data_IF_443959554529
#
_entry.id   IF_443959554529
#
_cell.length_a   1.000
_cell.length_b   1.000
_cell.length_c   1.000
_cell.angle_alpha   90.00
_cell.angle_beta   90.00
_cell.angle_gamma   90.00
#
_symmetry.space_group_name_H-M   'P 1'
#
loop_
_entity.id
_entity.type
_entity.pdbx_description
1 polymer ?
#
# COMPACT_ATOMS: atom_id res chain seq x y z
N UNK A 1 8.63 18.71 -7.19
CA UNK A 1 7.38 17.58 -7.58
C UNK A 1 8.21 16.00 -7.24
N UNK A 2 8.12 15.68 -6.46
CA UNK A 2 9.14 14.91 -5.65
C UNK A 2 9.30 13.47 -6.34
N UNK A 3 11.14 13.23 -6.81
CA UNK A 3 11.16 11.92 -7.27
C UNK A 3 11.30 10.64 -6.65
N UNK A 4 11.44 10.61 -5.36
CA UNK A 4 10.73 9.76 -4.44
C UNK A 4 9.49 8.93 -4.84
N UNK A 5 7.98 9.83 -5.26
CA UNK A 5 7.20 8.97 -5.54
C UNK A 5 7.43 8.37 -7.08
N UNK A 6 8.23 9.17 -7.79
CA UNK A 6 7.92 8.41 -9.20
C UNK A 6 8.44 7.65 -8.89
N UNK A 7 9.50 6.77 -7.71
CA UNK A 7 10.81 5.79 -7.80
C UNK A 7 9.31 4.33 -7.45
N UNK A 8 8.52 4.72 -5.99
CA UNK A 8 7.44 4.02 -5.85
C UNK A 8 6.55 3.69 -7.13
N UNK A 9 5.85 4.61 -7.74
CA UNK A 9 5.04 4.07 -8.60
C UNK A 9 5.87 3.60 -10.12
N UNK A 10 7.04 3.60 -9.88
CA UNK A 10 7.73 2.77 -11.18
C UNK A 10 7.86 1.27 -10.74
N UNK A 11 7.99 1.49 -9.80
CA UNK A 11 8.37 -0.16 -9.30
C UNK A 11 6.84 -1.00 -8.95
N UNK A 12 5.98 -0.44 -8.67
CA UNK A 12 4.25 -1.36 -8.74
C UNK A 12 3.84 -1.15 -10.34
N UNK A 13 4.49 -0.26 -11.22
CA UNK A 13 3.93 -0.83 -12.46
C UNK A 13 4.85 -1.60 -13.03
N UNK A 14 6.36 -1.62 -12.95
CA UNK A 14 7.32 -2.80 -13.18
C UNK A 14 6.80 -3.86 -12.75
N UNK A 15 6.33 -4.02 -11.44
CA UNK A 15 5.24 -5.23 -10.87
C UNK A 15 4.28 -5.69 -11.57
N UNK A 16 3.46 -5.07 -12.15
CA UNK A 16 2.50 -5.05 -12.64
C UNK A 16 2.46 -5.45 -14.74
N UNK A 17 3.44 -5.05 -15.04
CA UNK A 17 3.71 -5.17 -16.03
C UNK A 17 3.86 -5.99 -17.01
N UNK A 18 4.41 -7.19 -16.22
CA UNK A 18 5.25 -8.11 -16.68
C UNK A 18 4.11 -9.81 -16.40
N UNK A 19 2.76 -8.84 -16.14
CA UNK A 19 1.65 -9.90 -15.85
C UNK A 19 1.02 -9.92 -17.08
N UNK A 20 0.40 -10.64 -17.18
CA UNK A 20 -1.21 -10.72 -18.23
C UNK A 20 -1.82 -10.25 -17.85
N UNK A 21 -2.89 -9.35 -18.84
CA UNK A 21 -3.59 -8.47 -18.96
C UNK A 21 -4.72 -8.38 -17.85
N UNK A 22 -5.25 -10.01 -17.86
CA UNK A 22 -6.43 -10.33 -17.06
C UNK A 22 -6.15 -10.71 -15.76
N UNK A 23 -5.11 -11.07 -15.61
CA UNK A 23 -4.34 -11.65 -13.93
C UNK A 23 -4.30 -10.23 -13.73
N UNK A 24 -3.58 -9.28 -14.43
CA UNK A 24 -2.93 -7.97 -13.81
C UNK A 24 -4.09 -7.03 -12.53
N UNK A 25 -5.09 -6.99 -14.15
CA UNK A 25 -6.15 -6.42 -13.69
C UNK A 25 -6.98 -7.03 -12.17
N UNK A 26 -6.79 -8.46 -12.36
CA UNK A 26 -7.47 -8.91 -10.84
C UNK A 26 -6.70 -8.70 -9.79
N UNK A 27 -5.36 -8.67 -10.01
CA UNK A 27 -4.68 -8.52 -8.92
C UNK A 27 -4.40 -7.14 -8.10
N UNK A 28 -4.77 -6.10 -9.39
CA UNK A 28 -4.77 -4.30 -8.91
C UNK A 28 -6.30 -4.52 -8.38
N UNK A 29 -7.45 -5.37 -8.57
CA UNK A 29 -8.78 -4.89 -8.16
C UNK A 29 -8.75 -5.55 -6.92
N UNK A 30 -7.84 -6.40 -5.98
CA UNK A 30 -7.29 -7.90 -5.09
C UNK A 30 -6.88 -6.52 -4.23
N UNK A 31 -5.82 -6.08 -4.69
CA UNK A 31 -5.02 -5.12 -3.85
C UNK A 31 -5.90 -3.79 -3.45
N UNK A 32 -6.69 -3.33 -4.07
CA UNK A 32 -6.95 -1.81 -4.11
C UNK A 32 -8.51 -2.77 -2.91
N UNK A 33 -8.88 -3.96 -3.36
CA UNK A 33 -10.15 -4.19 -1.74
C UNK A 33 -9.78 -3.85 -0.38
N UNK A 34 -7.97 -5.02 -0.72
CA UNK A 34 -7.02 -5.07 0.37
C UNK A 34 -6.57 -3.81 0.86
N UNK A 35 -6.08 -2.64 1.06
CA UNK A 35 -6.05 -1.94 1.06
C UNK A 35 -7.42 -0.49 1.90
N UNK A 36 -8.19 -0.72 0.87
CA UNK A 36 -9.50 -0.48 1.33
C UNK A 36 -10.09 -1.06 2.47
N UNK A 37 -9.89 -2.47 2.76
CA UNK A 37 -10.35 -3.34 4.17
C UNK A 37 -9.14 -2.56 4.96
N UNK A 38 -8.14 -2.26 5.14
CA UNK A 38 -6.56 -2.22 5.75
C UNK A 38 -7.12 -0.69 6.10
N UNK A 39 -7.48 0.54 5.30
CA UNK A 39 -7.99 1.98 6.12
C UNK A 39 -9.27 1.28 6.97
N UNK A 40 -9.75 0.91 6.29
CA UNK A 40 -11.37 0.98 7.16
C UNK A 40 -10.75 0.59 8.50
N UNK A 41 -9.98 -0.98 8.63
CA UNK A 41 -9.56 -1.06 10.21
C UNK A 41 -9.14 -0.11 10.91
N UNK A 42 -7.88 0.77 10.15
CA UNK A 42 -6.93 1.73 10.70
C UNK A 42 -7.99 2.79 10.95
N UNK A 43 -8.90 2.75 10.56
CA UNK A 43 -9.84 4.53 10.73
C UNK A 43 -10.47 4.42 12.46
N UNK A 44 -10.56 2.80 12.62
CA UNK A 44 -11.88 2.24 13.75
C UNK A 44 -10.92 2.09 14.97
N UNK A 45 -9.62 1.92 14.50
CA UNK A 45 -8.83 1.84 15.66
C UNK A 45 -8.64 2.78 16.75
N UNK A 46 -8.70 2.58 17.74
CA UNK A 46 -8.63 3.17 19.09
C UNK A 46 -6.71 3.88 19.12
N UNK A 47 -6.28 4.97 19.10
CA UNK A 47 -5.43 5.41 19.23
C UNK A 47 -4.34 4.68 20.73
N UNK A 48 -4.98 3.98 21.76
CA UNK A 48 -4.48 3.33 22.77
C UNK A 48 -4.33 1.96 22.52
N UNK A 49 -4.79 1.76 21.18
CA UNK A 49 -4.50 0.37 20.80
C UNK A 49 -3.64 -0.65 20.05
N UNK A 50 -1.86 0.00 20.88
CA UNK A 50 -1.15 -0.25 20.01
C UNK A 50 -0.69 -2.01 19.63
N UNK A 51 -1.27 -2.78 19.82
CA UNK A 51 -1.20 -3.80 19.73
C UNK A 51 -1.87 -4.28 18.25
N UNK A 52 -3.14 -3.56 18.03
CA UNK A 52 -4.03 -3.83 16.76
C UNK A 52 -3.12 -2.69 15.57
N UNK A 53 -2.63 -1.65 16.22
CA UNK A 53 -1.80 -0.80 15.41
C UNK A 53 -0.86 -1.64 15.05
N UNK A 54 -0.30 -2.74 15.99
CA UNK A 54 1.38 -3.10 15.24
C UNK A 54 0.31 -4.50 14.35
N UNK A 55 -0.24 -4.88 14.51
CA UNK A 55 -0.96 -6.00 13.82
C UNK A 55 -1.56 -5.41 12.25
N UNK A 56 -1.88 -4.15 12.19
CA UNK A 56 -2.23 -3.31 10.91
C UNK A 56 -1.01 -2.69 10.01
N UNK A 57 -0.08 -2.45 10.52
CA UNK A 57 1.66 -2.14 10.28
C UNK A 57 2.11 -3.15 9.66
N UNK A 58 1.78 -4.52 10.25
CA UNK A 58 2.48 -6.05 9.79
C UNK A 58 1.96 -6.43 8.58
N UNK A 59 0.38 -6.14 8.32
CA UNK A 59 -0.13 -6.49 7.27
C UNK A 59 0.26 -5.76 6.19
N UNK A 60 0.34 -4.14 6.28
CA UNK A 60 0.88 -3.21 5.23
C UNK A 60 2.22 -3.76 4.94
N UNK A 61 3.02 -4.24 5.70
CA UNK A 61 4.23 -5.06 5.52
C UNK A 61 4.22 -6.08 4.50
N UNK A 62 3.53 -6.39 4.92
CA UNK A 62 2.62 -7.69 3.59
C UNK A 62 2.86 -7.26 2.78
N UNK A 63 1.89 -6.61 2.34
CA UNK A 63 1.68 -5.68 0.80
C UNK A 63 2.51 -5.23 -0.01
N UNK A 64 3.19 -4.66 1.02
CA UNK A 64 4.85 -3.74 0.53
C UNK A 64 5.40 -4.85 0.16
N UNK A 65 6.04 -5.81 0.94
CA UNK A 65 6.67 -6.77 0.56
C UNK A 65 6.16 -7.94 -0.65
N UNK A 66 5.01 -8.12 -0.92
CA UNK A 66 4.37 -8.48 -2.11
C UNK A 66 4.26 -7.37 -3.25
N UNK A 67 4.65 -6.27 -3.35
CA UNK A 67 4.79 -5.23 -4.51
C UNK A 67 6.32 -5.29 -4.74
N UNK A 68 7.30 -5.51 -3.75
CA UNK A 68 8.86 -5.77 -3.33
C UNK A 68 9.23 -3.91 -3.72
N UNK A 69 8.36 -3.31 -3.01
CA UNK A 69 8.52 -1.77 -1.96
C UNK A 69 9.07 -1.88 -0.64
N UNK A 70 9.48 -2.71 0.12
CA UNK A 70 9.33 -2.55 1.66
C UNK A 70 10.41 -2.20 2.22
N UNK A 71 11.39 -1.87 0.87
CA UNK A 71 12.36 -1.04 1.73
C UNK A 71 12.77 0.43 1.29
N UNK A 72 11.10 1.20 1.15
CA UNK A 72 11.47 2.19 0.98
C UNK A 72 10.92 3.34 2.28
N UNK A 73 11.39 3.78 2.47
CA UNK A 73 11.43 4.35 3.92
C UNK A 73 10.24 5.37 4.38
N UNK A 74 9.00 5.26 3.78
CA UNK A 74 7.98 5.83 3.61
C UNK A 74 6.86 4.47 4.33
N UNK A 75 7.34 3.37 4.15
CA UNK A 75 6.77 1.95 4.20
C UNK A 75 7.26 1.48 5.65
N UNK A 76 8.43 2.24 6.00
CA UNK A 76 9.15 1.40 6.96
C UNK A 76 8.46 1.64 8.22
N UNK A 77 7.63 0.85 9.23
CA UNK A 77 7.25 0.98 10.61
C UNK A 77 6.82 2.25 11.39
N UNK A 78 5.77 2.18 10.70
CA UNK A 78 4.42 3.44 11.00
C UNK A 78 4.21 3.31 12.71
N UNK A 79 4.76 4.05 12.81
CA UNK A 79 4.88 4.62 14.68
C UNK A 79 3.52 5.01 15.43
N UNK A 80 2.98 5.51 14.51
CA UNK A 80 1.25 5.92 14.90
C UNK A 80 0.04 5.90 14.21
N UNK A 81 -1.03 5.60 14.14
CA UNK A 81 -1.83 5.79 13.75
C UNK A 81 -2.50 6.70 12.46
N UNK A 82 -1.83 7.64 12.64
CA UNK A 82 -1.92 8.74 11.54
C UNK A 82 -0.78 8.62 10.12
N UNK A 83 0.48 7.94 11.11
CA UNK A 83 1.66 7.39 9.83
C UNK A 83 0.94 6.12 8.95
N UNK A 84 0.46 5.49 9.90
CA UNK A 84 0.04 3.66 9.55
C UNK A 84 -1.30 4.43 8.24
N UNK A 85 -2.47 5.29 8.29
CA UNK A 85 -3.28 5.74 7.52
C UNK A 85 -2.56 6.35 6.20
N UNK A 86 -2.24 7.40 6.64
CA UNK A 86 -1.07 8.00 5.22
C UNK A 86 -0.47 7.08 4.62
N UNK A 87 0.13 6.24 4.99
CA UNK A 87 0.98 5.52 4.20
C UNK A 87 0.07 4.64 3.58
N UNK A 88 -1.28 3.95 3.81
CA UNK A 88 -2.08 3.25 3.00
C UNK A 88 -3.00 4.02 2.07
N UNK A 89 -3.13 5.15 2.47
CA UNK A 89 -3.36 5.90 1.49
C UNK A 89 -2.72 6.38 -0.39
N UNK A 90 -1.16 6.77 0.30
CA UNK A 90 -0.66 7.04 -0.27
C UNK A 90 0.13 5.92 -1.20
N UNK A 91 -0.30 4.45 -0.69
CA UNK A 91 -0.24 3.09 -1.72
C UNK A 91 -1.95 2.97 -2.83
N UNK A 92 -2.43 3.20 -2.07
CA UNK A 92 -3.55 3.15 -3.01
C UNK A 92 -4.18 4.30 -3.87
N UNK A 93 -3.22 5.74 -3.57
CA UNK A 93 -3.20 6.81 -4.56
C UNK A 93 -2.01 5.82 -5.56
N UNK A 94 -0.67 5.33 -5.82
CA UNK A 94 -0.40 5.08 -6.46
C UNK A 94 -1.21 3.33 -7.10
N UNK A 95 -1.54 2.89 -6.72
CA UNK A 95 -2.18 1.74 -7.50
C UNK A 95 -3.34 2.15 -8.28
N UNK A 96 -3.96 3.01 -7.51
CA UNK A 96 -4.95 3.86 -8.70
C UNK A 96 -4.32 4.39 -9.88
N UNK A 97 -3.07 5.58 -9.45
CA UNK A 97 -2.84 5.98 -10.82
C UNK A 97 -1.67 4.87 -11.69
N UNK A 98 -1.49 3.70 -11.15
CA UNK A 98 -1.01 2.60 -12.29
C UNK A 98 -2.17 1.89 -12.60
N UNK A 99 -3.28 1.44 -11.88
CA UNK A 99 -4.52 1.69 -12.13
C UNK A 99 -4.93 1.85 -14.00
N UNK A 100 -5.17 3.61 -13.56
CA UNK A 100 -5.46 4.24 -15.08
C UNK A 100 -4.83 4.20 -16.37
N UNK A 101 -3.18 3.75 -15.98
CA UNK A 101 -2.27 3.77 -17.38
C UNK A 101 -2.28 2.39 -17.53
N UNK A 102 -2.75 1.84 -16.92
CA UNK A 102 -2.60 0.24 -17.76
C UNK A 102 -4.06 -0.31 -18.68
#
# INVERSE_FOLDING_TARGET
MNSRNNSIYHKILAFFVHQHEEKRLHLLDVLSEELDSLFSQAQRLDASELLQLSSLAHKLKGICSYLMIQNEAVFFDPQSKQELMFTILMLQNEIKVVKCEI
#
